data_IF_312530575924
#
_entry.id   IF_312530575924
#
_cell.length_a   1.000
_cell.length_b   1.000
_cell.length_c   1.000
_cell.angle_alpha   90.00
_cell.angle_beta   90.00
_cell.angle_gamma   90.00
#
_symmetry.space_group_name_H-M   'P 1'
#
loop_
_entity.id
_entity.type
_entity.pdbx_description
1 polymer ?
#
# COMPACT_ATOMS: atom_id res chain seq x y z
N UNK A 1 18.20 13.39 2.16
CA UNK A 1 18.49 11.83 2.21
C UNK A 1 19.26 11.18 2.27
N UNK A 2 20.52 10.53 3.56
CA UNK A 2 21.36 10.51 3.68
C UNK A 2 22.08 9.15 2.96
N UNK A 3 23.11 9.49 1.69
CA UNK A 3 23.61 8.70 0.83
C UNK A 3 24.22 7.21 1.36
N UNK A 4 24.68 7.27 2.65
CA UNK A 4 24.63 6.30 3.08
C UNK A 4 23.50 4.95 3.19
N UNK A 5 22.58 5.71 3.22
CA UNK A 5 20.89 4.30 2.85
C UNK A 5 21.06 4.18 1.86
N UNK A 6 20.94 4.96 0.63
CA UNK A 6 20.99 4.64 -0.75
C UNK A 6 21.71 3.69 -0.83
N UNK A 7 22.96 3.61 -0.40
CA UNK A 7 24.17 2.86 -0.73
C UNK A 7 23.94 1.94 -0.09
N UNK A 8 23.34 1.50 1.07
CA UNK A 8 23.21 -0.09 2.05
C UNK A 8 22.25 -0.63 1.14
N UNK A 9 20.72 0.08 0.95
CA UNK A 9 20.04 -0.34 -0.06
C UNK A 9 20.33 -1.01 -1.31
N UNK A 10 21.09 -0.40 -1.90
CA UNK A 10 21.45 -0.49 -3.33
C UNK A 10 22.94 -1.94 -3.15
N UNK A 11 23.70 -1.77 -2.14
CA UNK A 11 24.48 -3.00 -1.58
C UNK A 11 23.84 -4.11 -1.40
N UNK A 12 22.65 -4.49 -0.94
CA UNK A 12 21.84 -5.52 -0.09
C UNK A 12 21.01 -6.16 -1.72
N UNK A 13 20.51 -5.32 -2.37
CA UNK A 13 19.89 -5.69 -3.58
C UNK A 13 20.90 -6.25 -4.50
N UNK A 14 22.07 -5.71 -4.36
CA UNK A 14 22.97 -6.01 -5.88
C UNK A 14 23.41 -7.42 -4.78
N UNK A 15 23.93 -7.69 -3.79
CA UNK A 15 24.25 -8.71 -3.25
C UNK A 15 23.37 -10.24 -3.36
N UNK A 16 21.98 -9.84 -3.15
CA UNK A 16 20.79 -10.54 -2.79
C UNK A 16 20.75 -11.18 -4.85
N UNK A 17 20.91 -10.26 -5.31
CA UNK A 17 20.66 -10.85 -6.61
C UNK A 17 22.05 -11.12 -7.23
N UNK A 18 23.55 -11.12 -6.73
CA UNK A 18 24.65 -12.05 -6.98
C UNK A 18 24.84 -13.53 -6.24
N UNK A 19 23.90 -13.23 -5.35
CA UNK A 19 23.50 -14.66 -4.65
C UNK A 19 22.73 -15.64 -5.03
N UNK A 20 21.65 -15.46 -5.69
CA UNK A 20 21.15 -15.92 -6.96
C UNK A 20 21.35 -16.63 -8.05
N UNK A 21 22.48 -15.92 -8.26
CA UNK A 21 23.00 -15.99 -9.80
C UNK A 21 24.31 -17.26 -9.70
N UNK A 22 24.73 -17.99 -8.33
CA UNK A 22 25.47 -18.83 -7.86
C UNK A 22 24.97 -20.26 -7.84
N UNK A 23 23.66 -20.74 -7.93
CA UNK A 23 22.92 -21.52 -7.77
C UNK A 23 22.02 -22.61 -8.47
N UNK A 24 22.22 -21.91 -9.46
CA UNK A 24 21.46 -22.34 -10.84
C UNK A 24 21.81 -23.45 -11.74
N UNK A 25 21.95 -24.67 -11.30
CA UNK A 25 22.19 -25.99 -12.72
C UNK A 25 20.98 -26.15 -12.98
N UNK A 26 19.79 -25.43 -13.04
CA UNK A 26 18.84 -25.71 -14.03
C UNK A 26 18.63 -24.25 -14.87
N UNK A 27 18.36 -24.36 -15.61
CA UNK A 27 17.93 -22.97 -16.50
C UNK A 27 17.22 -22.10 -16.07
N UNK A 28 16.94 -21.39 -14.94
CA UNK A 28 15.92 -20.39 -15.09
C UNK A 28 15.59 -19.46 -15.95
N UNK A 29 14.55 -19.69 -16.85
CA UNK A 29 13.72 -18.69 -17.27
C UNK A 29 13.38 -17.33 -16.72
N UNK A 30 13.92 -16.34 -16.88
CA UNK A 30 13.65 -15.00 -15.95
C UNK A 30 12.17 -15.01 -16.97
N UNK A 31 11.11 -14.45 -15.98
CA UNK A 31 9.85 -13.91 -16.90
C UNK A 31 9.04 -12.69 -16.21
N UNK A 32 8.46 -11.98 -16.76
CA UNK A 32 7.83 -10.80 -16.34
C UNK A 32 6.23 -11.35 -15.53
N UNK A 33 6.14 -10.68 -15.15
CA UNK A 33 4.30 -10.67 -14.24
C UNK A 33 3.73 -9.65 -13.79
N UNK A 34 2.40 -10.11 -13.84
CA UNK A 34 1.38 -9.33 -13.05
C UNK A 34 0.68 -9.68 -11.87
N UNK A 35 0.34 -8.66 -10.54
CA UNK A 35 -0.24 -9.86 -9.82
C UNK A 35 -1.18 -8.59 -9.37
N UNK A 36 -2.33 -9.20 -8.65
CA UNK A 36 -3.83 -8.51 -9.00
C UNK A 36 -3.85 -8.73 -7.09
N UNK A 37 -4.50 -7.86 -6.30
CA UNK A 37 -4.72 -7.89 -5.46
C UNK A 37 -5.76 -7.78 -5.00
N UNK A 38 -6.08 -7.96 -3.48
CA UNK A 38 -7.87 -7.20 -2.65
C UNK A 38 -7.50 -7.24 -1.24
N UNK A 39 -7.33 -6.33 -0.24
CA UNK A 39 -7.08 -6.60 0.81
C UNK A 39 -7.54 -5.70 2.07
N UNK A 40 -7.85 -6.10 3.03
CA UNK A 40 -8.76 -5.17 4.11
C UNK A 40 -7.57 -4.81 5.22
N UNK A 41 -8.05 -3.75 5.31
CA UNK A 41 -6.90 -2.46 6.12
C UNK A 41 -7.40 -2.21 6.92
N UNK A 42 -6.04 -2.22 8.18
CA UNK A 42 -7.09 -1.26 9.65
C UNK A 42 -5.38 -0.21 9.34
N UNK A 43 -5.74 0.86 9.69
CA UNK A 43 -4.93 2.45 10.50
C UNK A 43 -5.11 2.08 12.16
N UNK A 44 -3.74 2.37 12.56
CA UNK A 44 -3.61 1.91 13.43
C UNK A 44 -4.54 3.27 14.42
N UNK A 45 -4.90 4.42 13.82
CA UNK A 45 -5.74 5.43 14.07
C UNK A 45 -7.12 5.11 13.95
N UNK A 46 -7.68 3.61 14.05
CA UNK A 46 -9.03 3.57 14.60
C UNK A 46 -10.32 3.76 12.84
N UNK A 47 -9.11 3.08 11.57
CA UNK A 47 -9.79 3.56 10.35
C UNK A 47 -9.81 2.02 9.90
N UNK A 48 -10.86 1.30 8.97
CA UNK A 48 -11.10 0.27 8.66
C UNK A 48 -11.19 0.45 7.59
N UNK A 49 -10.70 -0.19 6.33
CA UNK A 49 -10.70 0.13 5.09
C UNK A 49 -10.81 -1.32 4.30
N UNK A 50 -10.75 -1.02 2.54
CA UNK A 50 -10.42 -2.08 1.75
C UNK A 50 -9.81 -1.55 0.55
N UNK A 51 -8.35 -2.01 0.41
CA UNK A 51 -7.41 -1.81 -0.83
C UNK A 51 -7.66 -3.23 -1.81
N UNK A 52 -7.23 -2.46 -2.94
CA UNK A 52 -7.12 -3.39 -4.03
C UNK A 52 -5.71 -2.56 -4.92
N UNK A 53 -4.72 -3.73 -4.87
CA UNK A 53 -3.36 -3.56 -5.31
C UNK A 53 -2.89 -4.28 -6.36
N UNK A 54 -2.16 -3.86 -8.04
CA UNK A 54 -1.58 -4.28 -8.85
C UNK A 54 -0.14 -4.06 -8.75
N UNK A 55 0.73 -5.07 -9.25
CA UNK A 55 2.09 -5.32 -9.19
C UNK A 55 2.96 -5.74 -10.44
N UNK A 56 3.44 -5.20 -11.25
CA UNK A 56 4.19 -5.42 -12.18
C UNK A 56 5.34 -5.63 -12.05
N UNK A 57 5.80 -6.47 -12.44
CA UNK A 57 7.69 -6.87 -12.20
C UNK A 57 8.41 -8.01 -12.83
N UNK A 58 9.38 -8.08 -12.42
CA UNK A 58 9.95 -9.64 -13.31
C UNK A 58 11.16 -10.54 -12.07
N UNK A 59 10.48 -11.80 -12.44
CA UNK A 59 10.99 -12.44 -11.86
C UNK A 59 12.74 -13.00 -12.31
N UNK A 60 13.52 -12.59 -11.06
CA UNK A 60 14.87 -12.61 -12.42
C UNK A 60 15.65 -14.10 -11.73
N UNK A 61 15.06 -14.70 -10.38
CA UNK A 61 14.77 -16.49 -9.76
C UNK A 61 14.49 -16.64 -9.43
N UNK A 62 14.14 -18.25 -9.06
CA UNK A 62 13.11 -18.71 -8.75
C UNK A 62 12.88 -18.45 -6.51
N UNK A 63 13.94 -17.72 -6.37
CA UNK A 63 14.03 -16.48 -4.86
C UNK A 63 13.47 -14.69 -5.24
N UNK A 64 13.82 -14.19 -6.11
CA UNK A 64 13.79 -13.11 -6.20
C UNK A 64 13.02 -12.32 -7.27
N UNK A 65 11.87 -11.84 -6.53
CA UNK A 65 11.12 -11.01 -7.85
C UNK A 65 11.52 -9.78 -7.63
N UNK A 66 11.71 -8.59 -8.24
CA UNK A 66 11.18 -6.88 -8.09
C UNK A 66 10.39 -6.21 -9.34
N UNK A 67 9.70 -5.99 -8.75
CA UNK A 67 8.51 -4.58 -9.67
C UNK A 67 8.06 -3.36 -9.18
N UNK A 68 7.00 -2.67 -9.55
CA UNK A 68 6.20 -1.66 -8.96
C UNK A 68 5.09 -2.07 -8.66
N UNK A 69 4.29 -1.36 -8.12
CA UNK A 69 3.06 -1.91 -7.71
C UNK A 69 2.30 -0.33 -7.16
N UNK A 70 0.95 -0.33 -7.32
CA UNK A 70 0.47 1.19 -7.19
C UNK A 70 -1.26 0.01 -6.71
N UNK A 71 -1.59 1.15 -6.09
CA UNK A 71 -3.00 0.40 -4.99
C UNK A 71 -4.11 1.66 -4.95
N UNK A 72 -4.66 1.33 -4.31
CA UNK A 72 -5.93 2.43 -3.83
C UNK A 72 -6.97 1.77 -2.41
N UNK A 73 -6.26 2.58 -1.90
CA UNK A 73 -7.30 1.92 -0.17
C UNK A 73 -8.04 2.96 0.14
N UNK A 74 -9.37 2.69 0.58
CA UNK A 74 -10.32 2.99 1.32
C UNK A 74 -10.63 3.22 2.51
N UNK A 75 -10.50 3.99 3.14
CA UNK A 75 -10.78 4.44 4.78
C UNK A 75 -11.88 4.69 5.14
N UNK A 76 -12.78 4.21 6.34
CA UNK A 76 -13.90 4.74 6.88
C UNK A 76 -13.66 5.24 8.25
N UNK A 77 -13.30 6.57 8.16
CA UNK A 77 -13.19 6.94 9.75
C UNK A 77 -14.67 7.18 10.33
N UNK A 78 -14.76 6.82 11.66
CA UNK A 78 -16.29 6.86 12.22
C UNK A 78 -15.48 8.24 13.36
N UNK A 79 -15.85 9.04 12.91
CA UNK A 79 -16.09 10.25 14.10
C UNK A 79 -17.37 10.74 14.12
N UNK A 80 -17.98 10.91 15.52
CA UNK A 80 -18.76 11.50 16.43
C UNK A 80 -19.59 12.85 15.12
N UNK A 81 -20.58 13.07 15.28
CA UNK A 81 -21.36 13.97 14.73
C UNK A 81 -21.20 15.53 15.23
N UNK A 82 -20.25 15.83 14.22
CA UNK A 82 -19.74 17.58 14.89
C UNK A 82 -20.87 18.71 14.10
N UNK A 83 -21.54 19.79 15.25
CA UNK A 83 -21.74 20.75 14.24
C UNK A 83 -21.50 21.98 15.02
N UNK A 84 -21.12 22.98 13.97
CA UNK A 84 -20.34 24.01 14.21
C UNK A 84 -21.28 24.98 13.76
N UNK A 85 -21.73 26.33 14.28
CA UNK A 85 -22.37 27.18 14.05
C UNK A 85 -21.01 28.33 13.43
N UNK A 86 -21.25 28.95 12.31
CA UNK A 86 -20.31 30.04 12.44
C UNK A 86 -21.17 30.98 11.86
N UNK A 87 -20.75 32.29 12.95
CA UNK A 87 -21.83 33.77 12.55
C UNK A 87 -20.64 34.58 11.58
N UNK A 88 -21.35 35.07 10.75
CA UNK A 88 -20.81 36.53 9.90
C UNK A 88 -21.09 37.05 10.68
N UNK A 89 -20.30 38.31 10.07
CA UNK A 89 -20.32 39.85 10.22
C UNK A 89 -20.92 40.63 10.39
N UNK A 90 -21.80 40.23 9.39
CA UNK A 90 -23.56 40.71 9.25
C UNK A 90 -24.72 39.80 10.86
N UNK A 91 -24.59 38.88 11.57
CA UNK A 91 -24.87 38.40 12.43
C UNK A 91 -25.68 37.33 12.22
N UNK A 92 -25.46 36.61 10.78
CA UNK A 92 -25.96 35.54 10.11
C UNK A 92 -25.25 34.44 10.26
N UNK A 93 -26.73 33.22 10.89
CA UNK A 93 -25.56 32.30 11.25
C UNK A 93 -25.98 30.64 10.46
N UNK A 94 -24.62 30.56 10.00
CA UNK A 94 -24.84 28.96 9.20
C UNK A 94 -24.04 28.13 9.73
N UNK A 95 -24.66 26.85 9.97
CA UNK A 95 -25.02 25.59 10.75
C UNK A 95 -24.43 24.87 10.01
N UNK A 96 -23.34 24.36 9.70
CA UNK A 96 -22.54 23.15 9.43
C UNK A 96 -22.63 21.86 10.15
N UNK A 97 -23.52 21.19 9.58
CA UNK A 97 -23.15 19.43 9.71
C UNK A 97 -22.53 18.79 9.35
N UNK A 98 -21.31 18.36 10.03
CA UNK A 98 -20.33 16.91 9.75
C UNK A 98 -20.92 16.00 10.36
N UNK A 99 -21.12 14.81 8.74
CA UNK A 99 -21.56 13.42 9.22
C UNK A 99 -20.70 12.87 10.05
N UNK A 100 -21.27 11.23 10.63
CA UNK A 100 -20.06 10.36 11.52
C UNK A 100 -19.21 10.27 10.54
N UNK A 101 -19.62 9.66 9.92
CA UNK A 101 -18.52 8.80 8.42
C UNK A 101 -17.92 10.19 7.65
N UNK A 102 -16.32 9.89 7.92
CA UNK A 102 -15.34 10.56 6.98
C UNK A 102 -14.67 9.35 6.17
N UNK A 103 -14.63 9.84 4.98
CA UNK A 103 -13.58 8.74 3.41
C UNK A 103 -12.40 9.43 3.45
N UNK A 104 -11.45 8.63 3.32
CA UNK A 104 -9.86 8.73 2.69
C UNK A 104 -9.64 7.69 2.12
N UNK A 105 -9.11 8.00 0.83
CA UNK A 105 -8.65 7.29 -0.09
C UNK A 105 -6.85 7.52 0.16
N UNK A 106 -6.39 6.52 0.03
CA UNK A 106 -4.95 6.14 -0.21
C UNK A 106 -4.35 5.73 -1.36
N UNK A 107 -3.79 6.57 -2.37
CA UNK A 107 -2.83 5.77 -3.52
C UNK A 107 -1.65 5.78 -3.00
N UNK A 108 -1.00 4.65 -3.37
CA UNK A 108 0.19 4.59 -3.06
C UNK A 108 0.36 4.22 -4.51
N UNK A 109 2.37 4.51 -4.82
CA UNK A 109 2.68 3.47 -5.95
C UNK A 109 4.36 3.79 -5.48
N UNK A 110 5.08 2.54 -5.49
CA UNK A 110 6.00 1.74 -5.35
C UNK A 110 7.04 1.01 -5.57
N UNK A 111 8.08 1.06 -5.81
CA UNK A 111 9.06 0.09 -6.12
C UNK A 111 8.78 -1.45 -4.76
N UNK A 112 8.64 -2.51 -5.43
CA UNK A 112 8.39 -3.70 -4.78
C UNK A 112 9.43 -4.98 -4.96
N UNK A 113 9.88 -5.41 -3.78
CA UNK A 113 10.86 -6.24 -3.76
C UNK A 113 10.31 -7.52 -3.14
N UNK A 114 10.42 -8.35 -3.63
CA UNK A 114 10.13 -9.55 -2.98
C UNK A 114 11.11 -11.06 -2.91
N UNK A 115 11.10 -11.89 -1.80
CA UNK A 115 11.80 -12.52 -1.34
C UNK A 115 11.18 -13.94 -1.32
N UNK A 116 11.02 -15.13 -2.00
CA UNK A 116 11.01 -16.31 -1.42
C UNK A 116 12.05 -17.28 -0.58
N UNK A 117 11.50 -17.73 0.52
CA UNK A 117 11.96 -18.16 2.01
C UNK A 117 12.71 -19.98 1.53
N UNK A 118 11.93 -20.32 0.26
CA UNK A 118 12.22 -21.52 -0.47
C UNK A 118 12.13 -21.52 -1.89
N UNK A 119 12.73 -22.87 -2.94
CA UNK A 119 12.62 -22.81 -3.96
C UNK A 119 11.27 -23.89 -3.98
N UNK A 120 10.36 -23.99 -3.04
CA UNK A 120 9.02 -24.92 -3.02
C UNK A 120 8.41 -24.50 -4.19
N UNK A 121 7.31 -25.08 -4.52
CA UNK A 121 5.76 -24.48 -5.58
C UNK A 121 5.21 -23.57 -4.41
N UNK A 122 5.07 -23.94 -3.25
CA UNK A 122 4.11 -22.80 -2.33
C UNK A 122 5.50 -21.86 -1.44
N UNK A 123 6.24 -21.51 -1.17
CA UNK A 123 7.31 -20.93 -0.78
C UNK A 123 6.69 -19.94 0.44
N UNK A 124 6.91 -19.64 1.55
CA UNK A 124 6.83 -18.24 2.00
C UNK A 124 7.78 -17.30 1.45
N UNK A 125 7.11 -15.69 1.75
CA UNK A 125 7.73 -15.08 0.98
C UNK A 125 7.95 -13.44 1.96
N UNK A 126 9.01 -13.17 1.78
CA UNK A 126 9.04 -11.59 2.84
C UNK A 126 8.65 -10.81 1.30
N UNK A 127 8.27 -9.40 1.67
CA UNK A 127 8.26 -8.31 0.49
C UNK A 127 8.46 -6.95 1.17
N UNK A 128 9.43 -6.36 0.40
CA UNK A 128 9.85 -4.09 0.94
C UNK A 128 9.59 -3.58 -0.09
N UNK A 129 8.61 -2.51 0.39
CA UNK A 129 7.84 -1.53 -0.10
C UNK A 129 8.94 -0.37 -0.05
N UNK A 130 9.20 0.32 -1.36
CA UNK A 130 9.55 1.79 -0.86
C UNK A 130 9.26 3.04 -1.73
N UNK A 131 8.30 3.54 -1.53
CA UNK A 131 7.98 5.00 -2.89
C UNK A 131 7.30 5.92 -1.86
N UNK A 132 6.02 6.20 -2.52
CA UNK A 132 5.46 7.48 -1.91
C UNK A 132 4.01 7.64 -2.35
N UNK A 133 2.87 8.24 -1.64
CA UNK A 133 1.50 8.00 -1.41
C UNK A 133 1.39 8.96 -1.15
N UNK A 134 -0.34 9.04 -1.75
CA UNK A 134 -1.20 10.47 -2.13
C UNK A 134 -2.56 10.20 -1.04
N UNK A 135 -2.61 10.64 0.25
CA UNK A 135 -3.99 10.81 0.35
C UNK A 135 -4.92 12.17 0.33
N UNK A 136 -6.14 11.51 -0.29
CA UNK A 136 -7.26 12.34 -0.59
C UNK A 136 -8.30 12.33 0.27
N UNK A 137 -8.91 12.97 1.14
CA UNK A 137 -10.53 13.18 2.13
C UNK A 137 -11.70 13.54 1.03
N UNK A 138 -12.62 12.57 1.55
CA UNK A 138 -13.67 13.59 0.67
C UNK A 138 -14.43 13.16 1.77
N UNK A 139 -14.71 15.04 2.20
CA UNK A 139 -15.84 15.20 3.07
C UNK A 139 -17.25 15.90 2.71
N UNK A 140 -18.14 15.19 3.31
CA UNK A 140 -19.71 15.84 2.35
C UNK A 140 -19.94 16.94 3.70
N UNK A 141 -19.98 18.07 3.25
CA UNK A 141 -20.28 18.76 4.29
C UNK A 141 -22.08 19.29 3.45
N UNK A 142 -22.53 18.93 5.05
CA UNK A 142 -24.18 18.95 5.10
C UNK A 142 -24.27 20.65 5.46
N UNK A 143 -24.76 21.39 4.76
CA UNK A 143 -25.45 23.15 5.00
C UNK A 143 -26.42 23.40 4.27
N UNK A 144 -26.79 24.96 4.50
CA UNK A 144 -27.49 25.92 3.36
C UNK A 144 -26.88 25.32 1.88
N UNK A 145 -25.64 24.69 1.38
CA UNK A 145 -25.77 24.00 0.17
C UNK A 145 -24.88 22.80 0.36
N UNK A 146 -25.42 21.78 0.01
CA UNK A 146 -24.69 20.73 0.38
C UNK A 146 -23.57 20.63 -0.99
N UNK A 147 -22.25 20.34 -0.17
CA UNK A 147 -21.45 20.51 -1.46
C UNK A 147 -20.55 18.95 -0.62
N UNK A 148 -19.93 18.50 -1.64
CA UNK A 148 -18.84 17.25 -1.28
C UNK A 148 -17.47 17.64 -1.49
N UNK A 149 -16.54 18.57 -0.34
CA UNK A 149 -15.22 18.51 -0.67
C UNK A 149 -14.35 17.79 -0.83
N UNK A 150 -13.54 17.77 -2.12
CA UNK A 150 -12.43 16.50 -1.78
C UNK A 150 -11.05 17.61 -1.85
N UNK A 151 -10.40 17.29 -0.50
CA UNK A 151 -9.47 18.32 0.47
C UNK A 151 -8.31 16.87 -0.29
N UNK A 152 -7.26 17.59 -0.67
CA UNK A 152 -6.04 16.88 -0.75
C UNK A 152 -5.10 17.08 0.89
N UNK A 153 -5.01 15.56 0.98
CA UNK A 153 -4.24 16.18 2.57
C UNK A 153 -2.81 15.96 2.34
N UNK A 154 -2.06 15.36 1.31
CA UNK A 154 -0.75 15.78 1.09
C UNK A 154 -0.37 14.32 0.54
N UNK A 155 0.83 14.30 0.17
CA UNK A 155 1.60 13.64 -0.38
C UNK A 155 2.85 13.15 0.92
N UNK A 156 3.05 11.71 1.30
CA UNK A 156 4.27 11.01 1.82
C UNK A 156 5.38 10.05 1.32
N UNK A 157 6.24 9.88 1.88
CA UNK A 157 7.28 8.89 1.95
C UNK A 157 6.64 7.61 2.23
N UNK A 158 6.68 6.44 1.12
CA UNK A 158 6.07 5.01 1.83
C UNK A 158 7.16 3.97 1.97
N UNK A 159 6.80 3.55 2.96
CA UNK A 159 8.20 2.37 3.26
C UNK A 159 7.10 1.50 3.82
N UNK A 160 7.06 0.13 2.73
CA UNK A 160 6.56 -0.85 3.71
C UNK A 160 7.19 -2.53 3.97
N UNK A 161 6.48 -3.43 4.42
CA UNK A 161 7.18 -4.48 4.66
C UNK A 161 5.80 -5.55 4.85
N UNK A 162 5.86 -6.55 3.95
CA UNK A 162 4.87 -7.56 4.19
C UNK A 162 5.78 -9.41 4.11
N UNK A 163 4.78 -10.04 4.57
CA UNK A 163 5.27 -11.82 4.74
C UNK A 163 3.72 -12.17 4.34
N UNK A 164 4.14 -13.61 3.58
CA UNK A 164 3.05 -13.99 3.38
C UNK A 164 3.53 -15.64 2.92
N UNK A 165 2.53 -16.16 2.12
CA UNK A 165 2.58 -17.28 1.99
C UNK A 165 2.12 -17.60 0.21
N UNK A 166 3.03 -18.26 -1.04
CA UNK A 166 2.07 -18.45 -1.98
C UNK A 166 1.75 -19.52 -2.27
N UNK A 167 0.61 -20.29 -3.32
CA UNK A 167 -0.05 -21.10 -3.47
C UNK A 167 0.09 -21.61 -4.81
N UNK A 168 1.01 -22.25 -5.62
CA UNK A 168 1.15 -22.57 -6.62
C UNK A 168 -0.18 -23.31 -7.68
N UNK A 169 -0.79 -22.48 -8.90
CA UNK A 169 -2.35 -22.74 -8.87
C UNK A 169 -1.72 -24.13 -10.82
N UNK A 170 -2.52 -24.96 -10.86
CA UNK A 170 -1.85 -26.15 -11.97
C UNK A 170 -2.05 -25.27 -13.32
N UNK A 171 -2.38 -24.31 -13.66
CA UNK A 171 -2.56 -23.52 -14.58
C UNK A 171 -0.48 -22.78 -14.70
N UNK A 172 -0.08 -22.30 -13.67
CA UNK A 172 1.18 -21.87 -13.65
C UNK A 172 1.01 -20.34 -12.89
N UNK A 173 -0.44 -20.03 -12.93
CA UNK A 173 -0.30 -18.86 -11.80
C UNK A 173 -0.39 -19.33 -10.49
N UNK A 174 -0.23 -18.17 -9.34
CA UNK A 174 0.25 -18.31 -8.17
C UNK A 174 -1.21 -17.35 -7.02
N UNK A 175 -1.63 -18.07 -6.05
CA UNK A 175 -2.46 -17.21 -5.29
C UNK A 175 -1.79 -16.90 -4.22
N UNK A 176 -1.43 -15.98 -3.48
CA UNK A 176 -0.43 -15.28 -2.18
C UNK A 176 -1.49 -15.10 -1.12
N UNK A 177 -1.05 -15.35 0.10
CA UNK A 177 -2.09 -14.54 1.15
C UNK A 177 -0.74 -13.94 2.31
N UNK A 178 -0.99 -13.05 2.59
CA UNK A 178 0.01 -11.68 2.92
C UNK A 178 -0.36 -11.12 4.08
N UNK A 179 0.21 -10.55 4.98
CA UNK A 179 0.40 -9.93 6.10
C UNK A 179 1.05 -8.40 5.97
N UNK A 180 0.60 -7.40 5.74
CA UNK A 180 1.47 -6.46 5.18
C UNK A 180 1.13 -5.19 6.28
N UNK A 181 2.43 -4.39 6.48
CA UNK A 181 2.15 -2.84 7.36
C UNK A 181 3.13 -2.25 6.60
N UNK A 182 2.32 -0.91 6.03
CA UNK A 182 3.60 0.17 5.49
C UNK A 182 3.20 1.58 6.53
N UNK A 183 4.28 2.01 6.38
CA UNK A 183 4.56 3.23 6.78
C UNK A 183 4.37 4.59 6.17
N UNK A 184 3.53 5.44 6.20
CA UNK A 184 3.14 6.86 5.14
C UNK A 184 3.64 7.94 6.38
N UNK A 185 4.56 8.74 5.91
CA UNK A 185 5.12 9.66 6.29
C UNK A 185 5.25 10.87 5.48
N UNK A 186 4.34 11.50 5.93
CA UNK A 186 4.05 12.83 5.33
C UNK A 186 4.42 14.44 6.08
N UNK A 187 4.61 15.29 5.19
CA UNK A 187 5.10 16.48 5.91
C UNK A 187 4.31 16.94 7.61
N UNK A 188 2.70 16.53 8.00
CA UNK A 188 2.30 16.75 8.83
C UNK A 188 1.55 15.78 9.29
N UNK A 189 1.80 14.69 8.82
CA UNK A 189 0.79 13.11 9.70
C UNK A 189 1.44 12.07 9.12
N UNK A 190 1.79 10.83 9.65
CA UNK A 190 2.22 9.86 9.53
C UNK A 190 0.84 8.89 10.00
N UNK A 191 0.94 7.48 8.57
CA UNK A 191 -0.10 6.91 8.74
C UNK A 191 0.50 5.30 8.63
N UNK A 192 0.25 4.27 9.18
CA UNK A 192 0.60 3.09 9.60
C UNK A 192 -0.45 1.92 9.37
N UNK A 193 -0.80 2.14 7.93
CA UNK A 193 -1.72 1.14 7.51
C UNK A 193 -1.21 -0.70 7.70
N UNK A 194 -2.35 -1.51 8.52
CA UNK A 194 -1.85 -3.07 8.80
C UNK A 194 -2.83 -3.56 7.74
N UNK A 195 -2.35 -4.73 7.08
CA UNK A 195 -3.73 -4.82 5.87
C UNK A 195 -3.11 -6.66 6.31
N UNK A 196 -4.50 -7.25 5.78
CA UNK A 196 -4.27 -8.48 5.10
C UNK A 196 -5.04 -8.79 4.04
N UNK A 197 -4.37 -9.52 3.02
CA UNK A 197 -5.04 -9.89 1.71
C UNK A 197 -4.66 -10.79 0.59
N UNK A 198 -5.34 -10.79 -0.48
CA UNK A 198 -4.73 -11.93 -1.26
C UNK A 198 -4.34 -11.34 -2.17
N UNK A 199 -3.80 -12.32 -2.99
CA UNK A 199 -3.06 -11.81 -4.62
C UNK A 199 -2.79 -12.91 -5.39
N UNK A 200 -3.48 -12.51 -6.66
CA UNK A 200 -3.51 -13.33 -7.55
C UNK A 200 -2.12 -13.13 -8.41
N UNK A 201 -1.52 -13.56 -9.01
CA UNK A 201 -0.47 -14.13 -10.14
C UNK A 201 -0.37 -14.24 -11.04
N UNK A 202 0.20 -14.23 -12.44
CA UNK A 202 0.07 -14.41 -13.79
C UNK A 202 1.28 -13.69 -14.73
#
# INVERSE_FOLDING_TARGET
MNRKIILAVASIIVSLSAASAQTSEGTFQRYNRWMVGGEFVRNIFHANGFGVTGIYGRQFSEIVFLGAGFGVDTFIYNGGKSTTTITDADGNQTVIIRPPYRYSFLVPVYADLQVNFSRSRSPFFGELKVGGAVQVDLERIRGTHNTNELELLGGGVLMGAAAGKRFALNNGDELSIFLDIDCILGPWYANVPVSLGIRYGF
#
